data_IF_790620909712
#
_entry.id   IF_790620909712
#
_cell.length_a   1.000
_cell.length_b   1.000
_cell.length_c   1.000
_cell.angle_alpha   90.00
_cell.angle_beta   90.00
_cell.angle_gamma   90.00
#
_symmetry.space_group_name_H-M   'P 1'
#
loop_
_entity.id
_entity.type
_entity.pdbx_description
1 polymer ?
#
# COMPACT_ATOMS: atom_id res chain seq x y z
N UNK A 1 -2.72 8.55 8.13
CA UNK A 1 -2.59 8.81 6.40
C UNK A 1 -1.02 8.42 5.54
N UNK A 2 -0.37 8.51 6.39
CA UNK A 2 1.31 8.45 5.54
C UNK A 2 1.14 6.82 4.52
N UNK A 3 1.02 5.83 4.85
CA UNK A 3 0.77 4.34 4.39
C UNK A 3 0.26 4.24 3.12
N UNK A 4 -1.40 4.66 3.12
CA UNK A 4 -2.30 4.77 2.20
C UNK A 4 -1.78 5.69 1.08
N UNK A 5 -1.62 7.07 1.92
CA UNK A 5 -1.34 8.29 0.80
C UNK A 5 -0.09 7.65 -0.16
N UNK A 6 0.74 6.97 0.37
CA UNK A 6 2.02 6.50 -1.10
C UNK A 6 1.02 5.65 -1.81
N UNK A 7 0.39 4.22 -1.15
CA UNK A 7 -0.23 3.73 -1.97
C UNK A 7 -1.30 4.19 -3.44
N UNK A 8 -2.13 5.52 -3.13
CA UNK A 8 -2.86 6.14 -3.79
C UNK A 8 -2.19 7.01 -4.85
N UNK A 9 -1.64 7.77 -4.04
CA UNK A 9 -0.62 8.55 -4.56
C UNK A 9 0.05 8.05 -5.97
N UNK A 10 0.53 6.78 -5.81
CA UNK A 10 1.78 6.22 -7.05
C UNK A 10 0.49 5.51 -8.11
N UNK A 11 -0.61 4.93 -7.14
CA UNK A 11 -1.80 4.53 -8.41
C UNK A 11 -2.25 5.93 -9.54
N UNK A 12 -1.93 7.36 -8.45
CA UNK A 12 -2.73 8.03 -9.30
C UNK A 12 -1.96 8.81 -10.44
N UNK A 13 -0.41 8.59 -10.06
CA UNK A 13 0.78 8.78 -11.23
C UNK A 13 0.76 7.73 -12.54
N UNK A 14 0.20 6.54 -12.23
CA UNK A 14 0.34 5.54 -13.30
C UNK A 14 -1.24 5.49 -14.03
N UNK A 15 -2.52 6.25 -13.31
CA UNK A 15 -3.70 6.02 -14.04
C UNK A 15 -3.90 7.60 -14.82
N UNK A 16 -2.95 8.70 -14.39
CA UNK A 16 -2.46 9.66 -15.18
C UNK A 16 -1.23 10.12 -16.41
N UNK A 17 -0.88 9.01 -16.65
CA UNK A 17 0.09 8.23 -17.51
C UNK A 17 1.26 9.03 -17.27
N UNK A 18 1.81 9.61 -15.92
CA UNK A 18 2.55 10.01 -15.07
C UNK A 18 3.89 8.93 -14.64
N UNK A 19 4.30 7.48 -15.08
CA UNK A 19 4.89 6.41 -15.03
C UNK A 19 6.28 7.26 -14.80
N UNK A 20 6.40 8.06 -15.51
CA UNK A 20 7.73 8.51 -15.43
C UNK A 20 8.18 9.08 -14.30
N UNK A 21 7.25 9.85 -13.95
CA UNK A 21 7.65 10.74 -12.18
C UNK A 21 7.35 10.08 -10.95
N UNK A 22 7.55 8.39 -10.82
CA UNK A 22 7.23 7.85 -10.17
C UNK A 22 8.76 7.58 -8.99
N UNK A 23 9.14 8.74 -8.62
CA UNK A 23 10.33 8.47 -8.05
C UNK A 23 10.66 6.76 -7.08
N UNK A 24 11.98 6.67 -7.39
CA UNK A 24 12.31 5.35 -6.90
C UNK A 24 12.25 5.21 -5.14
N UNK A 25 12.17 6.16 -4.17
CA UNK A 25 11.81 6.13 -3.07
C UNK A 25 10.49 5.78 -2.97
N UNK A 26 9.35 6.62 -3.76
CA UNK A 26 8.09 6.00 -3.40
C UNK A 26 7.72 4.48 -4.15
N UNK A 27 8.79 4.11 -4.85
CA UNK A 27 8.58 2.31 -5.16
C UNK A 27 9.14 1.59 -3.77
N UNK A 28 10.50 1.83 -3.33
CA UNK A 28 10.92 1.59 -1.99
C UNK A 28 10.20 1.44 -0.80
N UNK A 29 9.10 2.09 -0.74
CA UNK A 29 7.88 2.91 0.18
C UNK A 29 6.68 1.45 0.10
N UNK A 30 6.53 1.11 -1.09
CA UNK A 30 5.68 0.15 -1.82
C UNK A 30 5.87 -1.30 -1.40
N UNK A 31 6.71 -1.73 -1.08
CA UNK A 31 7.43 -2.63 -0.83
C UNK A 31 7.33 -3.28 0.29
N UNK A 32 7.23 -1.97 1.33
CA UNK A 32 7.19 -2.23 2.93
C UNK A 32 5.58 -2.66 2.82
N UNK A 33 5.13 -3.95 4.27
CA UNK A 33 3.51 -3.71 4.47
C UNK A 33 3.30 -2.70 5.49
N UNK A 34 2.23 -2.83 5.53
CA UNK A 34 1.45 -2.20 6.73
C UNK A 34 2.25 -2.16 8.40
N UNK A 35 2.49 -3.27 8.82
CA UNK A 35 2.86 -3.62 9.93
C UNK A 35 4.19 -3.47 9.85
N UNK A 36 5.30 -3.28 8.98
CA UNK A 36 7.02 -3.07 8.69
C UNK A 36 6.75 -1.46 8.88
N UNK A 37 6.07 -0.64 8.56
CA UNK A 37 6.16 0.64 8.46
C UNK A 37 5.69 1.26 10.05
N UNK A 38 4.52 0.66 10.49
CA UNK A 38 3.67 0.59 11.88
C UNK A 38 4.01 -0.81 13.13
N UNK A 39 5.26 -0.73 13.66
CA UNK A 39 5.74 -2.04 14.23
C UNK A 39 4.91 -1.99 15.13
N UNK A 40 3.94 -1.01 15.87
CA UNK A 40 3.01 -0.77 16.76
C UNK A 40 2.04 -1.30 16.39
N UNK A 41 1.45 -1.40 15.53
CA UNK A 41 0.09 -1.91 15.44
C UNK A 41 0.33 -3.60 14.79
N UNK A 42 1.10 -4.73 15.19
CA UNK A 42 1.29 -5.89 15.24
C UNK A 42 0.72 -6.31 15.68
N UNK A 43 0.01 -6.00 16.87
CA UNK A 43 -0.84 -6.48 17.92
C UNK A 43 -2.50 -6.61 17.49
N UNK A 44 -2.69 -6.37 16.23
CA UNK A 44 -4.03 -6.38 15.77
C UNK A 44 -3.88 -7.16 14.17
N UNK A 45 -2.38 -7.35 13.91
CA UNK A 45 -2.41 -8.25 12.17
C UNK A 45 -3.29 -9.63 12.84
N UNK A 46 -2.92 -10.69 13.27
CA UNK A 46 -3.76 -11.54 13.05
C UNK A 46 -5.21 -11.47 13.62
N UNK A 47 -5.92 -10.26 14.19
CA UNK A 47 -7.05 -10.47 15.00
C UNK A 47 -7.52 -8.96 14.13
N UNK A 48 -7.24 -8.74 12.87
CA UNK A 48 -7.81 -7.43 12.38
C UNK A 48 -9.15 -8.25 11.44
N UNK A 49 -8.99 -9.55 10.91
CA UNK A 49 -10.46 -10.27 10.41
C UNK A 49 -11.78 -10.29 11.28
N UNK A 50 -11.68 -10.06 13.14
CA UNK A 50 -12.50 -9.88 13.71
C UNK A 50 -13.22 -8.83 13.46
N UNK A 51 -12.83 -7.70 12.80
CA UNK A 51 -13.34 -6.22 12.45
C UNK A 51 -13.74 -6.03 10.96
N UNK A 52 -15.05 -6.75 10.35
CA UNK A 52 -15.17 -6.74 8.67
C UNK A 52 -14.80 -5.52 7.74
N UNK A 53 -15.21 -4.44 8.62
CA UNK A 53 -15.27 -3.14 7.45
C UNK A 53 -13.86 -2.87 7.26
N UNK A 54 -12.76 -3.07 9.07
CA UNK A 54 -11.46 -2.28 8.64
C UNK A 54 -10.84 -3.33 8.00
N UNK A 55 -11.21 -4.35 8.14
CA UNK A 55 -10.32 -5.88 7.26
C UNK A 55 -10.31 -5.58 5.60
N UNK A 56 -11.90 -5.42 5.32
CA UNK A 56 -12.18 -5.29 3.97
C UNK A 56 -11.04 -3.97 3.24
N UNK A 57 -11.60 -2.47 3.96
CA UNK A 57 -10.85 -1.40 3.86
C UNK A 57 -9.46 -1.62 3.29
N UNK A 58 -8.98 -2.48 4.96
CA UNK A 58 -7.49 -2.32 4.58
C UNK A 58 -7.13 -3.35 3.55
N UNK A 59 -7.99 -4.22 3.02
CA UNK A 59 -7.29 -5.21 2.17
C UNK A 59 -7.17 -5.44 0.74
N UNK A 60 -8.46 -4.24 0.72
CA UNK A 60 -8.26 -3.29 -0.17
C UNK A 60 -7.27 -2.05 -0.88
N UNK A 61 -6.59 -1.82 -0.07
CA UNK A 61 -5.48 -0.73 -0.06
C UNK A 61 -4.19 -2.27 -0.46
N UNK A 62 -4.02 -3.00 0.57
CA UNK A 62 -3.08 -4.02 0.47
C UNK A 62 -3.01 -4.59 -1.28
N UNK A 63 -3.97 -4.99 -1.97
CA UNK A 63 -4.33 -5.59 -3.18
C UNK A 63 -3.93 -4.59 -3.95
N UNK A 64 -4.44 -3.47 -3.99
CA UNK A 64 -3.58 -2.60 -4.15
C UNK A 64 -2.56 -2.04 -4.91
N UNK A 65 -1.73 -1.77 -3.34
CA UNK A 65 -0.51 -1.92 -2.90
C UNK A 65 0.54 -3.29 -3.96
N UNK A 66 0.00 -4.43 -3.79
CA UNK A 66 0.63 -5.75 -4.19
C UNK A 66 0.61 -5.73 -6.19
N UNK A 67 -0.71 -5.07 -6.52
CA UNK A 67 -0.84 -5.04 -8.03
C UNK A 67 0.00 -3.98 -8.80
N UNK A 68 0.33 -2.76 -7.67
CA UNK A 68 1.36 -1.61 -8.24
C UNK A 68 2.77 -2.16 -8.40
N UNK A 69 3.23 -2.67 -7.74
CA UNK A 69 4.78 -3.32 -6.70
C UNK A 69 4.86 -4.32 -7.93
N UNK A 70 3.78 -5.64 -8.62
CA UNK A 70 3.98 -6.36 -9.41
C UNK A 70 4.33 -5.39 -11.02
N UNK A 71 3.25 -4.20 -11.30
CA UNK A 71 3.44 -3.64 -12.67
C UNK A 71 4.54 -2.81 -12.59
N UNK A 72 5.30 -2.53 -11.48
CA UNK A 72 6.24 -1.52 -10.98
C UNK A 72 7.88 -2.29 -11.71
N UNK A 73 7.62 -3.36 -10.88
CA UNK A 73 8.52 -4.59 -10.92
C UNK A 73 9.24 -5.23 -11.94
N UNK A 74 7.93 -5.77 -12.91
CA UNK A 74 7.78 -6.60 -13.98
C UNK A 74 7.62 -5.32 -15.30
#
# INVERSE_FOLDING_TARGET
NYYWMHTAGTLSYILNNNEKEIVFDQIKWLKKSFFEWFPQYRFIETEIVKYPILYRDFMNYEKARKLLLYYLTE
#
